data_IF_793936383937
#
_entry.id   IF_793936383937
#
_cell.length_a   1.000
_cell.length_b   1.000
_cell.length_c   1.000
_cell.angle_alpha   90.00
_cell.angle_beta   90.00
_cell.angle_gamma   90.00
#
_symmetry.space_group_name_H-M   'P 1'
#
loop_
_entity.id
_entity.type
_entity.pdbx_description
1 polymer ?
#
# COMPACT_ATOMS: atom_id res chain seq x y z
N UNK A 1 -26.67 -11.72 4.01
CA UNK A 1 -25.80 -10.76 3.18
C UNK A 1 -25.38 -9.82 2.08
N UNK A 2 -24.81 -8.58 2.78
CA UNK A 2 -24.59 -7.63 1.84
C UNK A 2 -23.84 -8.31 0.96
N UNK A 3 -24.27 -7.79 -0.42
CA UNK A 3 -23.40 -7.85 -1.84
C UNK A 3 -21.62 -6.75 -2.11
N UNK A 4 -20.89 -8.15 -1.70
CA UNK A 4 -19.50 -7.01 -2.29
C UNK A 4 -19.48 -6.14 -2.97
N UNK A 5 -19.07 -5.33 -2.96
CA UNK A 5 -19.12 -3.91 -3.26
C UNK A 5 -17.71 -4.13 -4.47
N UNK A 6 -16.36 -4.60 -4.11
CA UNK A 6 -15.46 -4.67 -4.62
C UNK A 6 -14.91 -6.26 -4.85
N UNK A 7 -15.94 -7.19 -5.18
CA UNK A 7 -15.73 -8.49 -5.67
C UNK A 7 -15.95 -8.61 -7.19
N UNK A 8 -15.03 -9.85 -7.90
CA UNK A 8 -15.82 -9.89 -9.35
C UNK A 8 -14.24 -9.61 -10.40
N UNK A 9 -15.17 -9.74 -11.53
CA UNK A 9 -14.40 -8.82 -13.16
C UNK A 9 -14.68 -7.91 -13.00
N UNK A 10 -13.66 -6.83 -12.28
CA UNK A 10 -13.26 -5.04 -13.27
C UNK A 10 -14.51 -5.26 -14.36
N UNK A 11 -15.29 -4.16 -14.38
CA UNK A 11 -15.86 -3.60 -15.82
C UNK A 11 -15.43 -1.98 -15.65
N UNK A 12 -15.00 -1.37 -16.56
CA UNK A 12 -14.88 -0.03 -16.72
C UNK A 12 -15.85 0.57 -17.23
N UNK A 13 -16.31 1.47 -16.60
CA UNK A 13 -17.76 2.21 -17.30
C UNK A 13 -16.88 3.82 -18.30
N UNK A 14 -15.74 4.48 -17.66
CA UNK A 14 -15.45 4.99 -18.12
C UNK A 14 -14.08 5.54 -17.67
N UNK A 15 -12.95 5.95 -18.56
CA UNK A 15 -11.86 6.21 -18.20
C UNK A 15 -11.43 8.41 -18.44
N UNK A 16 -11.41 8.67 -17.75
CA UNK A 16 -11.03 10.13 -17.78
C UNK A 16 -9.45 10.78 -17.42
N UNK A 17 -9.00 11.23 -18.09
CA UNK A 17 -7.64 11.98 -17.75
C UNK A 17 -7.64 13.39 -17.53
N UNK A 18 -6.71 14.17 -16.76
CA UNK A 18 -5.72 15.29 -16.52
C UNK A 18 -4.62 15.42 -16.19
N UNK A 19 -4.33 16.90 -16.30
CA UNK A 19 -3.27 16.86 -16.14
C UNK A 19 -3.03 17.71 -14.36
N UNK A 20 -2.68 17.83 -13.44
CA UNK A 20 -2.71 18.10 -12.17
C UNK A 20 -1.42 18.93 -12.24
N UNK A 21 -1.35 20.20 -11.57
CA UNK A 21 -0.73 21.13 -11.55
C UNK A 21 -0.80 21.46 -9.61
N UNK A 22 -0.52 21.58 -8.73
CA UNK A 22 -0.81 21.56 -7.50
C UNK A 22 0.82 22.38 -6.62
N UNK A 23 0.49 23.28 -6.20
CA UNK A 23 1.47 23.66 -5.32
C UNK A 23 1.44 22.81 -4.11
N UNK A 24 1.84 22.83 -3.36
CA UNK A 24 2.61 21.69 -1.84
C UNK A 24 3.13 22.66 -1.02
N UNK A 25 2.54 23.23 0.12
CA UNK A 25 3.00 23.22 1.10
C UNK A 25 3.43 22.44 1.78
N UNK A 26 4.75 22.70 2.46
CA UNK A 26 5.84 21.67 2.67
C UNK A 26 6.67 22.23 4.22
N UNK A 27 6.02 22.75 5.10
CA UNK A 27 6.38 23.82 6.49
C UNK A 27 7.35 23.06 6.86
N UNK A 28 7.52 21.68 6.75
CA UNK A 28 8.37 20.79 7.73
C UNK A 28 9.58 19.66 6.99
N UNK A 29 9.06 20.48 5.65
CA UNK A 29 10.25 19.64 4.79
C UNK A 29 11.55 20.91 4.20
N UNK A 30 12.54 20.02 3.54
CA UNK A 30 13.93 21.12 3.05
C UNK A 30 13.21 22.17 2.09
N UNK A 31 12.37 21.83 1.23
CA UNK A 31 11.65 23.44 0.74
C UNK A 31 10.53 23.40 1.61
N UNK A 32 10.20 25.07 1.25
CA UNK A 32 9.20 25.39 1.81
C UNK A 32 7.38 25.20 0.74
N UNK A 33 7.78 24.42 -0.28
CA UNK A 33 6.93 24.51 -1.12
C UNK A 33 7.37 23.71 -2.20
N UNK A 34 6.50 22.99 -3.06
CA UNK A 34 7.06 22.40 -4.16
C UNK A 34 5.84 22.31 -5.15
N UNK A 35 6.11 22.07 -6.62
CA UNK A 35 4.87 21.44 -7.47
C UNK A 35 5.19 20.34 -7.36
N UNK A 36 3.20 19.38 -7.43
CA UNK A 36 3.82 18.36 -8.06
C UNK A 36 2.55 18.57 -9.51
N UNK A 37 3.56 18.30 -10.40
CA UNK A 37 3.12 17.80 -12.00
C UNK A 37 2.79 16.85 -12.21
N UNK A 38 1.82 16.01 -12.36
CA UNK A 38 1.25 14.88 -13.20
C UNK A 38 0.04 14.89 -13.73
N UNK A 39 0.03 13.28 -14.47
CA UNK A 39 -1.14 13.55 -15.65
C UNK A 39 -1.95 12.37 -14.22
N UNK A 40 -3.59 12.49 -14.19
CA UNK A 40 -4.07 11.47 -13.40
C UNK A 40 -5.29 10.90 -14.44
N UNK A 41 -5.35 9.75 -14.42
CA UNK A 41 -6.29 8.89 -14.88
C UNK A 41 -7.33 8.84 -13.74
N UNK A 42 -9.13 9.20 -14.38
CA UNK A 42 -9.91 8.46 -13.08
C UNK A 42 -10.59 7.24 -14.14
N UNK A 43 -10.40 6.04 -13.41
CA UNK A 43 -11.49 4.76 -13.80
C UNK A 43 -12.73 4.70 -12.88
N UNK A 44 -13.28 4.68 -13.37
CA UNK A 44 -14.75 4.16 -12.62
C UNK A 44 -15.15 3.25 -13.19
N UNK A 45 -15.41 2.10 -12.32
CA UNK A 45 -15.94 0.34 -12.48
C UNK A 45 -17.30 0.75 -12.16
N UNK A 46 -17.84 -0.41 -12.89
CA UNK A 46 -19.02 -0.74 -12.30
C UNK A 46 -19.29 -0.91 -11.32
N UNK A 47 -20.35 -0.30 -10.57
CA UNK A 47 -20.39 -0.62 -8.68
C UNK A 47 -20.21 0.97 -8.21
N UNK A 48 -19.93 0.63 -6.86
CA UNK A 48 -19.99 2.79 -6.54
C UNK A 48 -18.31 2.52 -6.57
N UNK A 49 -17.49 2.58 -6.97
CA UNK A 49 -16.00 2.34 -6.67
C UNK A 49 -15.04 2.71 -7.83
N UNK A 50 -14.14 3.27 -7.90
CA UNK A 50 -13.40 3.05 -9.35
C UNK A 50 -11.61 3.10 -8.47
N UNK A 51 -10.53 3.54 -9.49
CA UNK A 51 -9.18 3.68 -9.62
C UNK A 51 -8.35 4.92 -9.93
N UNK A 52 -8.12 5.75 -8.98
CA UNK A 52 -7.19 6.80 -9.55
C UNK A 52 -5.95 6.33 -9.69
N UNK A 53 -4.93 6.78 -11.15
CA UNK A 53 -3.46 6.72 -11.16
C UNK A 53 -3.10 8.06 -11.27
N UNK A 54 -1.90 8.21 -10.77
CA UNK A 54 -0.70 9.36 -11.39
C UNK A 54 0.35 9.16 -11.87
N UNK A 55 0.58 9.31 -12.78
CA UNK A 55 1.68 9.32 -13.74
C UNK A 55 2.49 10.36 -13.33
N UNK A 56 3.80 10.76 -12.66
CA UNK A 56 5.15 11.88 -12.66
C UNK A 56 5.99 11.10 -13.41
N UNK A 57 7.30 11.97 -13.62
CA UNK A 57 8.91 11.73 -14.36
C UNK A 57 9.18 10.73 -13.32
N UNK A 58 9.05 10.89 -12.64
CA UNK A 58 9.96 9.95 -11.27
C UNK A 58 8.54 9.12 -10.53
N UNK A 59 8.30 8.70 -11.50
CA UNK A 59 7.10 7.65 -10.69
C UNK A 59 5.51 7.47 -11.05
N UNK A 60 5.20 6.08 -10.72
CA UNK A 60 3.44 5.84 -10.83
C UNK A 60 2.74 5.87 -9.38
N UNK A 61 1.83 6.21 -9.04
CA UNK A 61 0.69 6.08 -7.91
C UNK A 61 -0.42 5.19 -8.10
N UNK A 62 -1.61 5.10 -7.66
CA UNK A 62 -2.23 4.45 -7.73
C UNK A 62 -3.08 4.54 -5.77
N UNK A 63 -4.27 4.49 -6.48
CA UNK A 63 -5.40 4.24 -4.93
C UNK A 63 -6.42 3.96 -5.63
N UNK A 64 -7.65 2.99 -4.71
CA UNK A 64 -8.86 2.95 -4.75
C UNK A 64 -9.62 4.11 -4.41
N UNK A 65 -10.72 4.00 -4.74
CA UNK A 65 -11.83 5.01 -4.61
C UNK A 65 -13.54 3.90 -4.00
N UNK A 66 -14.19 4.59 -3.21
CA UNK A 66 -15.62 3.78 -2.79
C UNK A 66 -16.38 5.45 -2.64
N UNK A 67 -17.40 5.15 -3.38
CA UNK A 67 -18.42 6.22 -3.26
C UNK A 67 -20.07 5.42 -2.58
N UNK A 68 -20.10 4.65 -1.48
CA UNK A 68 -21.11 3.91 -1.26
C UNK A 68 -21.70 5.06 -0.27
N UNK A 69 -22.86 5.40 0.21
CA UNK A 69 -23.75 5.88 0.85
C UNK A 69 -23.30 5.24 2.49
N UNK A 70 -23.31 3.36 2.61
CA UNK A 70 -23.08 2.91 4.05
C UNK A 70 -21.59 2.74 3.97
N UNK A 71 -21.16 2.45 5.29
CA UNK A 71 -20.18 2.48 6.12
C UNK A 71 -19.49 0.81 5.54
N UNK A 72 -18.06 0.46 4.66
CA UNK A 72 -18.17 -0.38 4.40
C UNK A 72 -16.53 -1.18 5.33
N UNK A 73 -16.72 -2.60 5.06
CA UNK A 73 -16.19 -3.29 6.07
C UNK A 73 -15.16 -4.47 5.17
N UNK A 74 -13.89 -3.93 5.06
CA UNK A 74 -12.96 -4.35 3.71
C UNK A 74 -12.49 -5.45 4.30
N UNK A 75 -12.30 -6.93 3.67
CA UNK A 75 -12.18 -7.71 4.03
C UNK A 75 -10.31 -7.82 3.90
N UNK A 76 -9.85 -8.04 2.61
CA UNK A 76 -8.73 -7.51 2.38
C UNK A 76 -8.68 -7.06 1.35
N UNK A 77 -7.24 -6.40 0.70
CA UNK A 77 -6.69 -5.67 -0.51
C UNK A 77 -5.96 -6.94 -1.33
N UNK A 78 -5.81 -6.57 -2.50
CA UNK A 78 -5.10 -7.56 -3.27
C UNK A 78 -4.22 -6.42 -3.91
N UNK A 79 -2.54 -6.37 -3.09
CA UNK A 79 -2.09 -5.55 -3.88
C UNK A 79 -0.75 -6.41 -4.38
N UNK A 80 -0.53 -6.83 -5.37
CA UNK A 80 0.78 -7.55 -6.59
C UNK A 80 1.46 -6.46 -7.49
N UNK A 81 2.62 -6.76 -7.14
CA UNK A 81 3.91 -5.99 -7.85
C UNK A 81 4.48 -6.73 -8.54
N UNK A 82 4.30 -7.31 -9.67
CA UNK A 82 4.76 -8.23 -10.24
C UNK A 82 6.10 -7.45 -11.49
N UNK A 83 7.41 -8.33 -11.39
CA UNK A 83 8.44 -7.49 -11.91
C UNK A 83 8.80 -8.67 -13.28
N UNK A 84 9.31 -8.24 -14.70
CA UNK A 84 9.38 -8.53 -15.92
C UNK A 84 10.81 -9.55 -15.65
N UNK A 85 11.30 -9.85 -14.76
CA UNK A 85 12.50 -10.65 -14.54
C UNK A 85 12.75 -10.30 -13.20
N UNK A 86 13.55 -11.77 -12.45
CA UNK A 86 14.27 -11.89 -11.78
C UNK A 86 15.40 -10.99 -11.15
N UNK A 87 14.67 -9.80 -10.27
CA UNK A 87 15.85 -8.87 -10.43
C UNK A 87 16.25 -8.77 -8.82
N UNK A 88 17.25 -8.00 -8.06
CA UNK A 88 17.39 -7.97 -7.01
C UNK A 88 16.46 -7.15 -5.99
N UNK A 89 16.27 -7.27 -4.95
CA UNK A 89 15.74 -6.71 -4.14
C UNK A 89 16.07 -6.29 -2.79
N UNK A 90 15.79 -5.18 -2.29
CA UNK A 90 16.49 -5.01 -0.95
C UNK A 90 15.11 -5.06 0.17
N UNK A 91 15.21 -6.18 1.12
CA UNK A 91 14.06 -5.91 2.19
C UNK A 91 14.20 -6.05 3.33
N UNK A 92 13.69 -5.10 4.05
CA UNK A 92 13.83 -4.97 5.36
C UNK A 92 12.94 -5.93 6.11
N UNK A 93 12.79 -6.95 6.49
CA UNK A 93 12.31 -8.34 7.05
C UNK A 93 11.92 -8.42 8.56
N UNK A 94 10.42 -8.06 8.86
CA UNK A 94 10.30 -7.89 10.60
C UNK A 94 10.97 -9.01 11.51
N UNK A 95 11.43 -8.88 12.45
CA UNK A 95 12.61 -9.35 13.17
C UNK A 95 12.14 -10.52 13.85
N UNK A 96 10.73 -9.83 14.17
CA UNK A 96 9.98 -10.94 15.10
C UNK A 96 8.81 -11.78 14.41
N UNK A 97 9.32 -13.22 14.35
CA UNK A 97 8.82 -14.30 13.02
C UNK A 97 7.36 -14.84 13.63
N UNK A 98 7.06 -14.84 15.06
CA UNK A 98 5.77 -14.64 15.74
C UNK A 98 4.75 -13.60 15.49
N UNK A 99 5.48 -12.55 15.80
CA UNK A 99 4.12 -11.52 15.72
C UNK A 99 4.97 -10.58 14.91
N UNK A 100 5.09 -10.63 13.75
CA UNK A 100 5.67 -10.28 12.43
C UNK A 100 5.47 -8.22 12.31
N UNK A 101 3.71 -8.34 12.85
CA UNK A 101 3.03 -7.07 12.38
C UNK A 101 3.27 -6.66 13.81
N UNK A 102 3.23 -6.80 14.89
CA UNK A 102 3.70 -6.57 16.52
C UNK A 102 4.40 -5.68 16.60
N UNK A 103 5.52 -5.56 16.62
CA UNK A 103 7.03 -5.35 16.89
C UNK A 103 7.57 -3.82 16.26
N UNK A 104 8.47 -3.68 16.83
CA UNK A 104 9.46 -1.87 15.66
C UNK A 104 9.82 -2.64 14.48
N UNK A 105 9.73 -1.95 13.47
CA UNK A 105 10.23 -1.99 12.49
C UNK A 105 11.47 -1.42 12.06
N UNK A 106 12.59 -2.00 12.53
CA UNK A 106 13.62 -1.49 12.72
C UNK A 106 14.87 -2.99 12.16
N UNK A 107 15.23 -2.88 10.84
CA UNK A 107 15.69 -3.60 10.36
C UNK A 107 17.09 -3.50 9.75
N UNK A 108 18.12 -4.28 9.41
CA UNK A 108 19.07 -4.22 8.15
C UNK A 108 18.38 -4.77 6.80
N UNK A 109 18.68 -4.38 5.70
CA UNK A 109 18.27 -4.35 4.66
C UNK A 109 18.68 -5.62 3.54
N UNK A 110 18.22 -7.06 3.81
CA UNK A 110 18.21 -8.13 3.19
C UNK A 110 18.79 -8.05 1.55
N UNK A 111 19.33 -8.03 0.64
CA UNK A 111 19.98 -8.04 -1.05
C UNK A 111 19.58 -9.15 -1.45
N UNK A 112 18.47 -9.79 -1.97
CA UNK A 112 18.73 -10.86 -2.78
C UNK A 112 17.68 -11.01 -4.07
N UNK A 113 17.60 -11.78 -4.68
CA UNK A 113 16.90 -11.94 -5.97
C UNK A 113 15.82 -12.14 -5.40
N UNK A 114 14.21 -11.67 -6.17
CA UNK A 114 13.46 -12.10 -5.99
C UNK A 114 12.99 -13.80 -5.55
N UNK A 115 13.14 -14.34 -6.29
CA UNK A 115 13.22 -15.67 -6.33
C UNK A 115 13.79 -16.76 -4.96
N UNK A 116 14.97 -15.89 -5.22
CA UNK A 116 15.63 -16.58 -3.41
C UNK A 116 15.43 -15.98 -2.14
N UNK A 117 14.36 -14.43 -2.79
CA UNK A 117 13.92 -14.15 -0.96
C UNK A 117 13.27 -14.78 -0.56
N UNK A 118 13.39 -14.80 1.32
CA UNK A 118 12.40 -15.61 1.92
C UNK A 118 10.94 -15.02 1.62
N UNK A 119 10.29 -16.09 2.16
CA UNK A 119 8.40 -15.41 1.52
C UNK A 119 8.24 -14.94 3.12
N UNK A 120 8.99 -13.68 3.86
CA UNK A 120 8.39 -13.22 4.96
C UNK A 120 8.29 -12.19 5.35
N UNK A 121 7.37 -11.72 6.00
CA UNK A 121 6.83 -10.22 6.03
C UNK A 121 7.82 -8.79 5.71
N UNK A 122 8.13 -8.32 4.82
CA UNK A 122 9.20 -7.13 4.48
C UNK A 122 8.19 -6.10 5.05
N UNK A 123 8.69 -4.55 5.80
CA UNK A 123 8.08 -3.69 5.91
C UNK A 123 8.37 -2.65 4.54
N UNK A 124 7.41 -1.74 4.24
CA UNK A 124 8.40 -0.30 3.40
C UNK A 124 8.99 0.55 4.22
N UNK A 125 9.55 1.30 3.04
CA UNK A 125 9.70 0.98 1.78
C UNK A 125 11.04 -0.03 1.43
N UNK A 126 9.97 -0.70 0.39
CA UNK A 126 11.49 -1.75 -0.26
C UNK A 126 11.80 -1.50 -2.15
N UNK A 127 13.32 -1.70 -2.09
CA UNK A 127 13.55 -0.75 -3.46
C UNK A 127 14.03 -2.45 -4.32
N UNK A 128 13.65 -2.39 -5.76
CA UNK A 128 13.97 -3.57 -6.44
C UNK A 128 15.04 -2.95 -7.92
N UNK A 129 15.80 -3.47 -7.64
CA UNK A 129 16.98 -2.81 -8.61
C UNK A 129 16.61 -4.08 -10.36
N UNK A 130 16.02 -3.14 -11.03
CA UNK A 130 15.59 -3.92 -12.14
C UNK A 130 16.92 -3.12 -13.22
N UNK A 131 17.75 -3.36 -13.17
CA UNK A 131 19.06 -2.81 -13.37
C UNK A 131 19.21 -1.16 -14.49
N UNK A 132 18.20 -1.30 -15.10
CA UNK A 132 17.95 0.44 -15.75
C UNK A 132 17.64 1.58 -14.67
N UNK A 133 16.74 0.60 -13.94
CA UNK A 133 15.71 1.39 -13.02
C UNK A 133 15.88 1.16 -11.76
N UNK A 134 15.75 1.75 -10.72
CA UNK A 134 15.35 0.91 -8.92
C UNK A 134 13.62 1.58 -8.95
N UNK A 135 13.05 0.51 -8.86
CA UNK A 135 11.85 1.07 -8.17
C UNK A 135 11.24 1.10 -6.82
N UNK A 136 10.92 1.80 -5.87
CA UNK A 136 11.00 1.73 -4.52
C UNK A 136 9.26 2.03 -4.54
N UNK A 137 8.93 0.88 -3.68
CA UNK A 137 7.28 0.90 -3.29
C UNK A 137 7.25 1.39 -2.18
N UNK A 138 6.23 2.19 -2.04
CA UNK A 138 6.32 3.16 -0.71
C UNK A 138 4.30 3.15 -0.73
N UNK A 139 3.85 3.84 0.49
CA UNK A 139 2.62 4.17 0.24
C UNK A 139 2.39 5.66 1.08
N UNK A 140 1.52 6.13 0.72
CA UNK A 140 1.12 7.51 1.85
C UNK A 140 -0.77 7.48 1.92
N UNK A 141 -0.96 8.78 2.67
CA UNK A 141 -2.56 9.01 2.91
C UNK A 141 -3.32 7.51 3.49
N UNK A 142 -2.65 7.16 4.90
CA UNK A 142 -3.04 6.07 5.24
C UNK A 142 -4.64 5.80 5.96
N UNK A 143 -4.97 7.23 6.45
CA UNK A 143 -6.20 7.66 7.28
C UNK A 143 -6.92 6.41 7.28
N UNK A 144 -7.09 6.15 8.80
CA UNK A 144 -7.83 5.10 9.67
C UNK A 144 -8.07 3.41 8.54
N UNK A 145 -6.70 3.21 7.91
CA UNK A 145 -6.35 1.67 6.93
C UNK A 145 -5.10 1.36 7.17
N UNK A 146 -4.99 0.07 7.37
CA UNK A 146 -3.83 -0.48 7.56
C UNK A 146 -2.58 -0.29 6.56
N UNK A 147 -1.75 0.00 7.13
CA UNK A 147 -0.42 -0.13 6.45
C UNK A 147 0.02 -0.98 5.45
N UNK A 148 0.90 -0.94 4.68
CA UNK A 148 0.99 -1.95 3.98
C UNK A 148 2.68 -3.22 4.27
N UNK A 149 2.54 -4.34 4.49
CA UNK A 149 3.73 -5.08 4.58
C UNK A 149 3.73 -5.68 3.20
N UNK A 150 5.11 -5.90 2.59
CA UNK A 150 5.25 -7.06 1.27
C UNK A 150 5.27 -8.50 1.42
N UNK A 151 5.55 -9.39 1.14
CA UNK A 151 5.85 -10.61 1.32
C UNK A 151 6.34 -11.29 -0.40
N UNK A 152 7.18 -11.49 -0.46
CA UNK A 152 7.92 -11.74 -2.01
C UNK A 152 7.13 -13.22 -2.16
N UNK A 153 6.67 -13.76 -3.59
CA UNK A 153 6.33 -14.85 -3.86
C UNK A 153 7.19 -16.21 -4.06
N UNK A 154 8.48 -15.50 -4.39
CA UNK A 154 9.34 -16.69 -3.88
C UNK A 154 9.46 -16.74 -5.56
N UNK A 155 8.96 -16.05 -6.49
CA UNK A 155 9.20 -15.70 -8.21
C UNK A 155 9.80 -14.38 -8.37
N UNK A 156 8.67 -13.82 -8.64
CA UNK A 156 8.90 -12.28 -9.48
C UNK A 156 7.91 -11.24 -8.93
N UNK A 157 7.79 -11.56 -8.22
CA UNK A 157 6.48 -10.46 -7.61
C UNK A 157 7.08 -10.12 -5.93
N UNK A 158 6.08 -9.03 -5.66
CA UNK A 158 5.71 -8.91 -4.04
C UNK A 158 4.13 -8.56 -3.78
N UNK A 159 3.75 -9.23 -3.19
CA UNK A 159 2.77 -9.23 -2.28
C UNK A 159 2.37 -8.59 -1.17
N UNK A 160 0.96 -7.65 -1.34
CA UNK A 160 0.50 -6.73 -0.44
C UNK A 160 -0.06 -7.63 1.26
N UNK A 161 0.34 -7.06 2.31
CA UNK A 161 -0.06 -8.17 3.34
C UNK A 161 -0.53 -7.10 4.61
N UNK A 162 -1.88 -6.74 5.00
CA UNK A 162 -2.17 -6.31 5.60
C UNK A 162 -2.89 -6.42 7.17
N UNK A 163 -2.23 -6.21 8.03
CA UNK A 163 -2.62 -6.28 9.28
C UNK A 163 -4.29 -5.93 9.70
N UNK A 164 -4.52 -7.10 9.84
CA UNK A 164 -6.01 -7.38 10.53
C UNK A 164 -6.68 -6.35 11.18
N UNK A 165 -7.64 -6.26 11.52
CA UNK A 165 -8.73 -4.46 11.97
C UNK A 165 -8.45 -5.43 13.61
N UNK A 166 -7.59 -4.67 14.78
CA UNK A 166 -7.97 -4.72 16.16
C UNK A 166 -9.34 -5.04 16.83
N UNK A 167 -9.66 -6.11 17.26
CA UNK A 167 -10.81 -6.36 18.32
C UNK A 167 -11.11 -5.97 19.28
N UNK A 168 -9.86 -6.20 20.00
CA UNK A 168 -9.43 -6.04 21.47
C UNK A 168 -8.04 -5.61 21.84
N UNK A 169 -8.02 -5.26 22.74
CA UNK A 169 -6.01 -4.37 22.51
C UNK A 169 -6.21 -4.18 24.62
N UNK A 170 -4.65 -4.21 25.21
CA UNK A 170 -4.12 -4.37 25.66
C UNK A 170 -2.98 -3.50 26.21
N UNK A 171 -2.35 -3.10 27.53
CA UNK A 171 -1.49 -2.55 27.63
C UNK A 171 -0.20 -3.17 28.02
N UNK A 172 1.00 -2.75 27.36
CA UNK A 172 2.30 -3.59 28.18
C UNK A 172 2.32 -2.89 29.77
N UNK A 173 2.79 -4.18 30.56
CA UNK A 173 2.99 -3.55 31.72
C UNK A 173 3.80 -2.58 31.95
N UNK A 174 4.95 -2.48 31.34
CA UNK A 174 6.28 -1.76 31.64
C UNK A 174 6.18 -0.09 30.95
N UNK A 175 4.89 0.07 29.96
CA UNK A 175 5.04 1.17 29.19
C UNK A 175 3.87 1.79 28.76
N UNK A 176 3.43 2.63 28.60
CA UNK A 176 1.66 2.80 28.04
C UNK A 176 1.39 2.58 26.42
N UNK A 177 2.22 1.45 26.12
CA UNK A 177 1.91 1.43 24.88
C UNK A 177 0.89 0.10 24.65
N UNK A 178 -0.31 0.17 23.69
CA UNK A 178 -1.45 -0.84 23.11
C UNK A 178 -0.53 -1.80 22.76
N UNK A 179 -1.19 -2.99 22.47
CA UNK A 179 -1.06 -4.02 21.75
C UNK A 179 -2.09 -4.83 21.49
N UNK A 180 -2.53 -5.32 20.59
CA UNK A 180 -3.78 -6.40 20.25
C UNK A 180 -3.30 -7.43 20.47
N UNK A 181 -4.39 -7.94 21.08
CA UNK A 181 -5.05 -8.96 21.71
C UNK A 181 -5.66 -9.95 20.79
N UNK A 182 -6.56 -9.38 20.22
CA UNK A 182 -7.61 -9.85 19.42
C UNK A 182 -7.70 -9.31 18.49
N UNK A 183 -7.94 -10.05 16.92
CA UNK A 183 -8.05 -9.19 15.54
C UNK A 183 -9.61 -9.57 14.96
N UNK A 184 -10.09 -9.02 14.02
CA UNK A 184 -11.25 -9.38 13.31
C UNK A 184 -10.82 -10.15 12.15
N UNK A 185 -12.10 -10.73 11.25
CA UNK A 185 -11.54 -11.21 10.36
C UNK A 185 -11.89 -10.13 9.22
N UNK A 186 -11.23 -9.08 9.14
CA UNK A 186 -11.55 -7.72 7.83
C UNK A 186 -9.86 -7.33 8.46
N UNK A 187 -9.51 -6.04 7.37
CA UNK A 187 -8.21 -5.36 7.56
C UNK A 187 -8.63 -4.14 7.99
N UNK A 188 -9.79 -3.97 7.37
CA UNK A 188 -10.72 -1.98 7.66
C UNK A 188 -12.34 -2.15 8.11
N UNK A 189 -12.70 -0.92 8.65
CA UNK A 189 -14.17 -0.50 9.26
C UNK A 189 -14.40 1.01 8.73
N UNK A 190 -14.50 1.23 7.79
CA UNK A 190 -14.40 2.50 7.10
C UNK A 190 -15.51 3.07 6.28
N UNK A 191 -15.68 4.79 5.72
CA UNK A 191 -16.73 5.44 5.20
C UNK A 191 -16.79 4.86 4.22
N UNK A 192 -17.76 4.64 3.80
CA UNK A 192 -18.45 4.30 2.10
C UNK A 192 -17.81 4.89 0.95
N UNK A 193 -17.83 6.55 1.38
CA UNK A 193 -17.63 7.11 0.79
C UNK A 193 -16.12 8.00 1.36
N UNK A 194 -14.92 7.41 0.33
CA UNK A 194 -13.82 7.56 0.06
C UNK A 194 -12.71 7.20 -0.49
N UNK A 195 -11.45 8.19 -0.22
CA UNK A 195 -10.22 7.40 -0.95
C UNK A 195 -9.46 6.60 -0.51
N UNK A 196 -8.67 5.77 -0.74
CA UNK A 196 -7.78 4.47 -0.06
C UNK A 196 -6.31 5.00 -0.09
N UNK A 197 -5.51 4.26 0.79
CA UNK A 197 -4.29 5.19 0.64
C UNK A 197 -3.48 4.60 -0.54
N UNK A 198 -2.64 5.68 -1.42
CA UNK A 198 -1.78 5.70 -2.24
C UNK A 198 -0.96 4.27 -2.31
N UNK A 199 -0.54 3.59 -3.12
CA UNK A 199 0.24 2.45 -3.57
C UNK A 199 1.18 3.29 -4.63
N UNK A 200 2.40 3.42 -4.56
CA UNK A 200 3.58 4.25 -4.91
C UNK A 200 4.82 3.28 -5.57
N UNK A 201 5.26 3.78 -6.54
CA UNK A 201 5.82 2.71 -6.86
C UNK A 201 7.09 4.27 -7.41
N UNK A 202 8.03 4.75 -6.88
CA UNK A 202 9.27 5.59 -7.23
C UNK A 202 10.21 5.18 -8.03
N UNK A 203 10.39 5.65 -9.31
CA UNK A 203 11.60 5.33 -9.88
C UNK A 203 12.18 6.15 -10.93
N UNK A 204 13.87 5.41 -10.10
CA UNK A 204 14.82 6.74 -10.21
C UNK A 204 15.92 5.47 -11.26
N UNK A 205 16.63 6.46 -12.02
CA UNK A 205 17.85 5.78 -12.75
C UNK A 205 19.50 5.39 -11.87
#
# INVERSE_FOLDING_TARGET
GKTPVLAGVAKVISAKTKKIFQDIDAPFYRFKSFQAVCNEMNLKLKGEYGVYFRVYNEGVAYRFYTSSKEDLIIKNEIAEFRFAGNYTAYLPYSTNKEKPMAMAFQNTYEVKPLSEAPQELAFLPVTVDCKQAKVTLLESDLEAYPGMFVQPDGKQALKGVFAPYPKKTDFYPWRKQEYVTETEDYIAHVKGNRTYPWRILAITE
#
